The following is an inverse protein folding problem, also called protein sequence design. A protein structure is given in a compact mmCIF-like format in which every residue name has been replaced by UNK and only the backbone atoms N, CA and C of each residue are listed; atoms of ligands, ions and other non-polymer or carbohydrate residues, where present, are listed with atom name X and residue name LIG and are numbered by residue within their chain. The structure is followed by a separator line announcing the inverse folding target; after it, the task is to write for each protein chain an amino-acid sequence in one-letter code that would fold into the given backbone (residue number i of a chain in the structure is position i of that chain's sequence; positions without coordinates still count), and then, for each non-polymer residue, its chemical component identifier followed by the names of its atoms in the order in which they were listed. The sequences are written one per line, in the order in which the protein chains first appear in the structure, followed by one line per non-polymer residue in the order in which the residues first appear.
data_IF_782012807963
#
_entry.id   IF_782012807963
#
_cell.length_a   1.000
_cell.length_b   1.000
_cell.length_c   1.000
_cell.angle_alpha   90.00
_cell.angle_beta   90.00
_cell.angle_gamma   90.00
#
_symmetry.space_group_name_H-M   'P 1'
#
loop_
_entity.id
_entity.type
_entity.pdbx_description
1 polymer ?
#
# COMPACT_ATOMS: atom_id res chain seq x y z
N UNK A 1 -3.51 -14.82 13.77
CA UNK A 1 -1.93 -13.76 13.03
C UNK A 1 -2.94 -12.71 11.98
N UNK A 2 -2.30 -11.14 13.02
CA UNK A 2 -2.44 -10.08 12.43
C UNK A 2 -2.05 -9.43 11.24
N UNK A 3 -2.98 -8.84 10.60
CA UNK A 3 -2.55 -8.16 9.15
C UNK A 3 -0.84 -7.94 8.60
N UNK A 4 -0.08 -7.32 9.83
CA UNK A 4 1.39 -7.33 9.86
C UNK A 4 2.22 -8.22 9.86
N UNK A 5 1.93 -9.06 10.80
CA UNK A 5 2.13 -10.62 10.37
C UNK A 5 2.01 -11.42 9.32
N UNK A 6 0.93 -11.44 8.76
CA UNK A 6 0.53 -11.85 7.62
C UNK A 6 1.64 -11.13 6.02
N UNK A 7 1.66 -9.91 6.05
CA UNK A 7 2.36 -9.38 5.30
C UNK A 7 4.24 -9.33 5.47
N UNK A 8 4.52 -9.48 6.56
CA UNK A 8 5.61 -9.64 7.16
C UNK A 8 6.30 -11.22 6.53
N UNK A 9 5.39 -11.81 6.60
CA UNK A 9 5.77 -13.54 6.78
C UNK A 9 5.46 -13.98 5.21
N UNK A 10 4.79 -13.35 4.00
CA UNK A 10 4.36 -13.76 2.97
C UNK A 10 5.06 -13.06 1.95
N UNK A 11 5.62 -13.76 0.91
CA UNK A 11 5.94 -13.14 -0.34
C UNK A 11 5.12 -13.16 -1.28
N UNK A 12 4.93 -12.45 -1.88
CA UNK A 12 3.73 -11.44 -3.27
C UNK A 12 4.17 -10.26 -3.85
N UNK A 13 3.38 -10.25 -4.68
CA UNK A 13 3.46 -8.62 -4.80
C UNK A 13 2.16 -7.93 -5.31
N UNK A 14 2.19 -6.88 -5.28
CA UNK A 14 0.71 -6.44 -4.96
C UNK A 14 0.54 -4.82 -6.16
N UNK A 15 -0.74 -4.36 -6.39
CA UNK A 15 -1.31 -3.51 -7.05
C UNK A 15 -2.08 -2.59 -6.35
N UNK A 16 -2.26 -1.03 -5.97
CA UNK A 16 -2.52 -0.45 -5.96
C UNK A 16 -3.43 0.20 -7.17
N UNK A 17 -5.01 0.27 -6.76
CA UNK A 17 -5.76 1.36 -7.65
C UNK A 17 -6.24 2.24 -6.90
N UNK A 18 -5.90 3.60 -8.08
CA UNK A 18 -6.91 4.75 -7.32
C UNK A 18 -7.36 5.29 -8.57
N UNK A 19 -8.24 6.48 -7.64
CA UNK A 19 -8.99 6.98 -8.93
C UNK A 19 -8.82 8.58 -8.97
N UNK A 20 -8.77 9.40 -9.84
CA UNK A 20 -8.73 10.67 -10.20
C UNK A 20 -9.57 11.28 -10.02
N UNK A 21 -10.66 12.86 -9.63
CA UNK A 21 -11.51 13.19 -9.08
C UNK A 21 -12.66 13.05 -10.45
N UNK A 22 -12.45 12.72 -11.39
CA UNK A 22 -13.77 12.31 -12.71
C UNK A 22 -13.72 10.62 -12.39
N UNK A 23 -13.67 9.91 -11.51
CA UNK A 23 -13.32 8.44 -11.18
C UNK A 23 -12.86 7.42 -12.33
N UNK A 24 -11.61 8.11 -13.20
CA UNK A 24 -10.99 7.61 -13.78
C UNK A 24 -10.12 6.54 -13.00
N UNK A 25 -9.75 5.62 -13.32
CA UNK A 25 -9.48 4.36 -12.35
C UNK A 25 -7.50 4.10 -12.72
N UNK A 26 -6.46 4.10 -11.92
CA UNK A 26 -5.13 3.76 -12.28
C UNK A 26 -5.17 2.52 -11.40
N UNK A 27 -3.91 1.42 -12.11
CA UNK A 27 -3.40 0.54 -11.59
C UNK A 27 -1.81 0.96 -11.70
N UNK A 28 -1.21 0.47 -10.33
CA UNK A 28 0.20 0.78 -10.52
C UNK A 28 0.94 -0.25 -9.54
N UNK A 29 1.62 -1.02 -9.59
CA UNK A 29 2.50 -2.05 -8.65
C UNK A 29 3.01 -1.20 -7.40
N UNK A 30 2.95 -1.68 -6.47
CA UNK A 30 3.36 -1.33 -5.17
C UNK A 30 4.11 -2.19 -4.63
N UNK A 31 4.95 -2.23 -3.34
CA UNK A 31 5.28 -3.06 -2.51
C UNK A 31 4.26 -3.45 -0.89
N UNK A 32 4.71 -4.30 -0.53
CA UNK A 32 3.31 -4.99 0.78
C UNK A 32 3.56 -3.27 1.55
N UNK A 33 2.04 -3.55 1.85
CA UNK A 33 1.84 -2.63 2.77
C UNK A 33 2.23 -2.38 4.17
N UNK A 34 3.10 -0.81 4.97
CA UNK A 34 3.82 -1.37 6.36
C UNK A 34 2.97 -0.75 7.06
N UNK A 35 3.50 -1.55 8.00
CA UNK A 35 2.23 -1.62 9.53
C UNK A 35 3.31 -0.84 10.63
N UNK A 36 3.51 0.39 10.25
CA UNK A 36 5.02 1.54 11.32
C UNK A 36 4.08 1.14 12.72
N UNK A 37 3.05 1.28 13.32
CA UNK A 37 2.44 0.71 14.65
C UNK A 37 1.78 -1.02 14.47
N UNK A 38 2.47 -1.36 15.12
CA UNK A 38 2.22 -3.07 14.68
C UNK A 38 1.14 -3.52 15.77
N UNK A 39 0.90 -2.91 16.91
CA UNK A 39 -0.26 -2.74 17.69
C UNK A 39 -1.76 -2.46 16.85
N UNK A 40 -1.54 -1.71 15.90
CA UNK A 40 -2.84 -1.21 15.02
C UNK A 40 -3.09 -1.80 13.68
N UNK A 41 -3.73 -2.87 13.65
CA UNK A 41 -3.86 -3.55 12.36
C UNK A 41 -4.80 -2.71 11.24
N UNK A 42 -5.46 -1.72 11.66
CA UNK A 42 -6.59 -0.79 10.79
C UNK A 42 -5.88 0.14 10.31
N UNK A 43 -4.86 0.20 10.30
CA UNK A 43 -3.88 1.51 9.58
C UNK A 43 -2.41 0.65 8.82
N UNK A 44 -2.51 1.36 7.51
CA UNK A 44 -1.16 1.11 7.13
C UNK A 44 -0.53 2.05 5.52
N UNK A 45 0.33 1.84 5.48
CA UNK A 45 1.25 3.00 4.88
C UNK A 45 1.75 2.80 3.92
N UNK A 46 2.20 3.09 2.64
CA UNK A 46 2.89 3.46 1.58
C UNK A 46 3.92 4.56 1.42
N UNK A 47 4.88 3.90 0.89
CA UNK A 47 5.71 4.74 0.33
C UNK A 47 5.62 5.74 -1.23
N UNK A 48 5.77 6.45 -1.85
CA UNK A 48 4.66 6.59 -3.24
C UNK A 48 5.76 7.71 -3.60
N UNK A 49 5.69 7.59 -5.23
CA UNK A 49 6.84 8.86 -5.60
C UNK A 49 5.67 10.05 -5.75
N UNK A 50 6.28 11.22 -6.30
CA UNK A 50 5.20 12.30 -7.47
C UNK A 50 4.88 11.58 -8.20
N UNK A 51 3.88 10.97 -8.28
CA UNK A 51 3.51 9.90 -9.74
C UNK A 51 1.69 10.05 -9.65
N UNK A 52 1.29 9.41 -10.24
CA UNK A 52 -0.69 9.61 -10.61
C UNK A 52 -0.86 9.26 -9.27
N UNK A 53 -0.71 7.88 -9.03
CA UNK A 53 -1.02 7.05 -7.71
C UNK A 53 -1.16 8.31 -6.67
N UNK A 54 -0.10 9.05 -6.30
CA UNK A 54 0.16 10.03 -5.51
C UNK A 54 -1.33 11.16 -5.64
N UNK A 55 -1.22 11.47 -7.03
CA UNK A 55 -1.97 12.66 -7.57
C UNK A 55 -3.42 12.55 -7.12
N UNK A 56 -3.65 11.03 -7.67
CA UNK A 56 -5.03 10.46 -7.43
C UNK A 56 -5.68 10.96 -6.06
N UNK A 57 -4.54 10.11 -5.17
CA UNK A 57 -5.25 10.08 -3.69
C UNK A 57 -5.27 11.71 -3.03
N UNK A 58 -4.62 12.33 -4.08
CA UNK A 58 -5.35 13.98 -3.19
C UNK A 58 -6.24 14.28 -3.75
N UNK A 59 -7.09 13.81 -4.68
CA UNK A 59 -8.03 13.90 -5.37
C UNK A 59 -9.42 13.27 -4.98
N UNK A 60 -9.54 12.07 -4.74
CA UNK A 60 -9.81 10.78 -4.32
C UNK A 60 -9.41 10.21 -3.39
N UNK A 61 -10.02 9.79 -1.79
CA UNK A 61 -9.51 9.42 -0.53
C UNK A 61 -9.43 8.34 -1.02
N UNK A 62 -10.44 7.36 -1.81
CA UNK A 62 -10.74 5.72 -1.77
C UNK A 62 -9.64 5.24 -2.63
N UNK A 63 -9.04 4.00 -2.27
CA UNK A 63 -7.75 3.09 -2.68
C UNK A 63 -7.84 1.85 -2.75
N UNK A 64 -7.60 0.89 -3.02
CA UNK A 64 -7.57 -1.09 -3.08
C UNK A 64 -6.74 -1.31 -3.57
N UNK A 65 -6.51 -2.11 -2.69
CA UNK A 65 -4.78 -2.57 -3.21
C UNK A 65 -5.24 -3.87 -2.55
N UNK A 66 -4.11 -5.10 -3.94
CA UNK A 66 -4.47 -6.35 -4.26
C UNK A 66 -3.53 -6.89 -4.09
N UNK A 67 -3.56 -7.78 -3.07
CA UNK A 67 -1.98 -8.37 -3.08
C UNK A 67 -2.23 -10.08 -3.62
N UNK A 68 -1.29 -10.38 -4.56
CA UNK A 68 -1.49 -11.56 -4.92
C UNK A 68 0.05 -12.33 -4.32
N UNK A 69 0.05 -13.85 -3.70
CA UNK A 69 0.84 -14.48 -2.87
C UNK A 69 1.85 -15.16 -4.01
N UNK A 70 3.01 -15.81 -3.90
CA UNK A 70 3.79 -16.34 -4.76
C UNK A 70 3.59 -17.26 -4.30
N UNK A 71 3.27 -18.10 -5.69
CA UNK A 71 3.37 -19.96 -5.59
C UNK A 71 1.83 -20.57 -6.42
N UNK A 72 1.43 -19.54 -6.78
CA UNK A 72 0.29 -19.61 -7.48
C UNK A 72 -1.26 -19.60 -6.75
N UNK A 73 -2.03 -20.82 -6.96
CA UNK A 73 -3.40 -21.10 -6.53
C UNK A 73 -4.11 -19.81 -5.98
N UNK A 74 -4.43 -18.72 -6.86
CA UNK A 74 -4.78 -17.35 -6.18
C UNK A 74 -5.60 -16.96 -5.04
N UNK A 75 -4.10 -17.14 -4.22
CA UNK A 75 -4.28 -16.93 -3.01
C UNK A 75 -3.25 -15.57 -3.06
N UNK A 76 -4.59 -14.71 -1.97
CA UNK A 76 -4.14 -13.16 -1.66
C UNK A 76 -4.96 -12.34 -0.59
N UNK A 77 -4.73 -10.91 -0.94
CA UNK A 77 -6.06 -10.68 -0.17
C UNK A 77 -6.04 -9.00 -0.49
N UNK A 78 -7.57 -8.32 -0.53
CA UNK A 78 -7.38 -7.33 -1.11
C UNK A 78 -8.33 -6.32 0.05
N UNK A 79 -7.43 -5.50 -0.09
CA UNK A 79 -7.76 -4.19 1.07
C UNK A 79 -8.57 -2.96 0.68
N UNK A 80 -9.87 -2.48 1.54
CA UNK A 80 -10.37 -1.61 0.51
C UNK A 80 -9.58 -0.14 2.14
N UNK A 81 -9.27 0.77 1.23
CA UNK A 81 -8.40 2.14 1.52
C UNK A 81 -8.94 3.30 1.75
N UNK A 82 -8.87 3.93 2.63
CA UNK A 82 -9.26 5.59 2.59
C UNK A 82 -8.01 6.34 3.28
N UNK A 83 -7.44 6.96 2.76
CA UNK A 83 -6.32 7.89 2.97
C UNK A 83 -6.28 9.06 4.60
N UNK A 84 -5.77 8.64 5.30
CA UNK A 84 -5.44 9.69 6.34
C UNK A 84 -4.86 10.64 6.04
N UNK A 85 -3.72 10.70 5.67
CA UNK A 85 -2.76 11.91 5.54
C UNK A 85 -1.42 11.54 5.32
N UNK A 86 -0.84 12.31 5.26
CA UNK A 86 0.93 11.70 4.70
C UNK A 86 2.15 13.12 4.97
N UNK A 87 3.14 12.23 4.77
CA UNK A 87 4.62 13.05 5.11
C UNK A 87 5.09 13.15 3.94
N UNK A 88 6.05 13.97 4.51
CA UNK A 88 7.11 14.37 3.43
C UNK A 88 8.26 14.13 4.14
N UNK A 89 8.55 14.00 4.65
CA UNK A 89 10.13 13.60 5.69
C UNK A 89 11.09 12.65 5.24
N UNK A 90 12.39 13.27 4.40
CA UNK A 90 12.85 12.23 3.38
C UNK A 90 13.67 11.91 4.84
N UNK A 91 14.19 11.81 5.65
CA UNK A 91 14.76 11.17 6.67
C UNK A 91 13.83 10.46 7.18
N UNK A 92 13.21 10.13 7.53
CA UNK A 92 11.64 9.06 8.09
C UNK A 92 11.73 8.10 6.86
N UNK A 93 11.35 8.84 6.02
CA UNK A 93 11.18 7.61 4.68
C UNK A 93 12.24 6.54 4.47
N UNK A 94 13.62 7.66 4.26
CA UNK A 94 14.98 6.77 3.77
C UNK A 94 15.63 5.59 5.16
N UNK A 95 15.22 5.65 6.62
CA UNK A 95 15.05 5.06 7.52
C UNK A 95 14.43 3.92 7.18
N UNK A 96 12.73 4.08 7.17
CA UNK A 96 11.51 3.10 6.60
C UNK A 96 12.41 2.33 5.75
N UNK A 97 13.38 2.54 4.52
CA UNK A 97 13.36 1.66 3.44
C UNK A 97 14.60 1.01 3.92
N UNK A 98 15.74 1.41 4.52
CA UNK A 98 16.61 0.78 4.87
C UNK A 98 16.32 -0.37 6.00
N UNK A 99 15.60 -0.33 6.74
CA UNK A 99 14.92 -0.94 7.41
C UNK A 99 14.04 -2.21 7.24
N UNK A 100 13.86 -1.97 6.27
CA UNK A 100 12.32 -2.90 5.78
C UNK A 100 13.08 -3.79 4.34
N UNK A 101 13.83 -3.10 4.23
CA UNK A 101 14.64 -3.58 2.58
C UNK A 101 13.42 -4.18 1.72
N UNK A 102 13.34 -2.86 1.75
CA UNK A 102 11.96 -3.12 0.81
C UNK A 102 12.71 -3.22 -0.84
N UNK A 103 11.74 -3.90 -1.76
CA UNK A 103 12.27 -3.80 -2.94
C UNK A 103 10.77 -2.98 -3.61
N UNK A 104 11.46 -1.85 -3.78
CA UNK A 104 10.44 -0.61 -4.45
C UNK A 104 10.72 -0.56 -6.26
N UNK A 105 10.16 -0.65 -6.76
CA UNK A 105 9.78 0.12 -8.03
C UNK A 105 9.63 1.06 -8.97
N UNK A 106 10.78 1.80 -8.05
CA UNK A 106 11.53 2.97 -7.98
C UNK A 106 12.23 3.29 -7.51
N UNK A 107 12.98 4.04 -7.67
CA UNK A 107 14.32 4.98 -6.91
C UNK A 107 14.43 5.69 -5.95
N UNK A 108 15.00 5.96 -4.72
CA UNK A 108 15.43 6.53 -4.01
C UNK A 108 14.47 7.89 -3.79
N UNK A 109 15.68 8.34 -5.14
CA UNK A 109 14.79 9.47 -5.23
C UNK A 109 13.44 9.67 -5.47
N UNK A 110 13.20 8.69 -6.33
CA UNK A 110 11.57 9.15 -6.21
C UNK A 110 10.55 8.58 -4.92
N UNK A 111 11.20 8.28 -4.28
CA UNK A 111 10.27 7.98 -2.83
C UNK A 111 10.05 8.87 -1.77
N UNK A 112 9.19 10.04 -2.27
CA UNK A 112 9.07 11.68 -1.73
C UNK A 112 8.18 11.45 -0.41
N UNK A 113 7.06 10.80 -0.39
CA UNK A 113 5.77 10.57 0.36
C UNK A 113 5.03 9.45 1.29
N UNK A 114 5.32 9.44 2.48
CA UNK A 114 4.49 8.32 3.33
C UNK A 114 3.64 8.63 3.48
N UNK A 115 2.48 7.64 2.73
CA UNK A 115 1.05 8.46 2.94
C UNK A 115 0.58 6.93 3.60
N UNK A 116 -0.12 7.38 4.86
CA UNK A 116 -0.99 6.39 5.81
C UNK A 116 -2.14 6.22 5.13
N UNK A 117 -3.06 5.11 5.55
CA UNK A 117 -4.27 4.48 5.08
C UNK A 117 -5.17 4.10 6.14
N UNK A 118 -6.04 4.74 6.19
CA UNK A 118 -7.27 3.43 6.95
C UNK A 118 -7.44 2.51 6.21
N UNK A 119 -7.68 0.97 6.59
CA UNK A 119 -8.15 -0.03 6.14
C UNK A 119 -9.41 -0.59 6.77
N UNK A 120 -10.57 -0.55 5.66
CA UNK A 120 -12.19 -0.38 6.03
C UNK A 120 -12.16 -1.43 5.79
N UNK A 121 -11.50 -2.81 5.37
CA UNK A 121 -11.97 -4.12 4.92
C UNK A 121 -11.24 -4.94 4.32
N UNK A 122 -10.88 -6.43 4.45
CA UNK A 122 -9.72 -6.97 3.85
C UNK A 122 -11.18 -7.99 3.47
N UNK A 123 -10.58 -8.50 2.38
CA UNK A 123 -11.55 -10.01 2.24
C UNK A 123 -10.59 -10.17 0.80
N UNK A 124 -10.66 -11.70 0.49
CA UNK A 124 -9.66 -13.23 0.22
C UNK A 124 -9.78 -12.49 -1.25
N UNK A 125 -8.62 -12.76 -2.06
CA UNK A 125 -7.85 -12.64 -3.79
C UNK A 125 -9.75 -12.99 -4.06
N UNK A 126 -9.94 -14.00 -4.25
CA UNK A 126 -11.04 -14.56 -4.79
C UNK A 126 -12.41 -14.80 -3.68
N UNK A 127 -13.67 -14.49 -4.65
CA UNK A 127 -14.36 -14.97 -3.63
C UNK A 127 -15.23 -13.38 -3.30
N UNK A 128 -16.28 -13.80 -2.68
CA UNK A 128 -17.26 -12.59 -2.40
C UNK A 128 -17.32 -12.34 -0.75
N UNK A 129 -16.80 -12.47 -0.03
CA UNK A 129 -17.11 -11.85 1.49
C UNK A 129 -16.43 -10.50 1.66
#
# INVERSE_FOLDING_TARGET
MTLSEYFENTRGFGVLATTDAAAQVDQAIYAKPLFLDKSDDGTCSFIMGNRLSHDNVQHNPSASYLFIEDGGGFVGKRLSLVIIYEEADSEKIKAIRLHTEMDLPMSGDECKYLVHFHIEGVRPLCGNE
#
